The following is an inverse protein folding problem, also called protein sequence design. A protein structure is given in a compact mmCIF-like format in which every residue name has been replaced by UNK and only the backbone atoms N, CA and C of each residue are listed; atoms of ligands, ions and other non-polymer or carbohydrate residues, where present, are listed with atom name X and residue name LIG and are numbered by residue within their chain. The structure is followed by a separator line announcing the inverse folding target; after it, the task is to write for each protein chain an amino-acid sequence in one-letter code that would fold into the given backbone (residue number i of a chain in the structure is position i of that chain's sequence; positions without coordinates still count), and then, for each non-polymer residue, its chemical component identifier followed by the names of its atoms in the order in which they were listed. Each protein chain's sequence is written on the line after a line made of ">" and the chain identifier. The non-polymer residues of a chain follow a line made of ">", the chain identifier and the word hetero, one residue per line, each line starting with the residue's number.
data_IF_245101762234
#
_entry.id   IF_245101762234
#
_cell.length_a   1.000
_cell.length_b   1.000
_cell.length_c   1.000
_cell.angle_alpha   90.00
_cell.angle_beta   90.00
_cell.angle_gamma   90.00
#
_symmetry.space_group_name_H-M   'P 1'
#
loop_
_entity.id
_entity.type
_entity.pdbx_description
1 polymer ?
#
# COMPACT_ATOMS: atom_id res chain seq x y z
N UNK A 1 24.47 3.72 -11.10
CA UNK A 1 23.51 3.29 -12.25
C UNK A 1 22.19 3.08 -11.79
N UNK A 2 22.01 2.17 -10.51
CA UNK A 2 20.43 1.85 -9.97
C UNK A 2 19.66 2.98 -9.70
N UNK A 3 20.21 3.77 -9.19
CA UNK A 3 19.65 5.00 -8.65
C UNK A 3 19.24 5.72 -9.69
N UNK A 4 19.67 6.26 -10.99
CA UNK A 4 19.00 6.20 -11.96
C UNK A 4 17.84 5.89 -13.06
N UNK A 5 17.85 4.36 -13.16
CA UNK A 5 16.79 3.27 -13.20
C UNK A 5 15.56 3.72 -12.02
N UNK A 6 15.77 3.68 -10.80
CA UNK A 6 15.00 3.84 -9.70
C UNK A 6 14.34 5.10 -9.48
N UNK A 7 15.12 6.33 -10.17
CA UNK A 7 14.47 7.21 -10.20
C UNK A 7 13.70 7.70 -11.55
N UNK A 8 13.79 7.27 -12.35
CA UNK A 8 13.31 7.06 -13.57
C UNK A 8 12.14 6.51 -14.01
N UNK A 9 12.06 5.13 -12.88
CA UNK A 9 10.87 4.27 -12.68
C UNK A 9 9.71 4.89 -11.58
N UNK A 10 10.28 5.55 -10.71
CA UNK A 10 9.11 6.37 -9.44
C UNK A 10 8.71 7.96 -10.30
N UNK A 11 9.44 8.33 -11.69
CA UNK A 11 8.48 9.47 -12.15
C UNK A 11 7.56 9.17 -13.14
N UNK A 12 7.55 7.79 -13.74
CA UNK A 12 6.10 7.64 -14.75
C UNK A 12 5.10 7.60 -14.08
N UNK A 13 3.92 7.90 -15.21
CA UNK A 13 2.60 7.96 -14.68
C UNK A 13 1.83 6.89 -14.37
N UNK A 14 0.74 7.38 -13.57
CA UNK A 14 -0.03 5.81 -13.15
C UNK A 14 -0.59 4.53 -13.98
N UNK A 15 -0.45 5.09 -15.28
CA UNK A 15 -1.17 4.45 -16.26
C UNK A 15 0.32 3.26 -16.88
N UNK A 16 0.97 4.38 -16.89
CA UNK A 16 2.82 3.38 -17.47
C UNK A 16 3.06 1.97 -16.48
N UNK A 17 3.42 2.88 -15.25
CA UNK A 17 3.59 1.59 -14.11
C UNK A 17 2.69 0.33 -14.08
N UNK A 18 1.46 0.25 -14.22
CA UNK A 18 0.94 -0.46 -14.35
C UNK A 18 0.63 -1.24 -15.53
N UNK A 19 1.30 -0.74 -16.90
CA UNK A 19 1.19 -0.96 -18.06
C UNK A 19 2.27 -2.42 -18.01
N UNK A 20 3.76 -1.58 -17.39
CA UNK A 20 5.14 -2.02 -17.03
C UNK A 20 4.63 -3.10 -16.19
N UNK A 21 3.80 -3.22 -15.16
CA UNK A 21 3.82 -4.85 -14.23
C UNK A 21 2.45 -5.32 -14.80
N UNK A 22 1.98 -4.92 -15.51
CA UNK A 22 1.10 -6.25 -16.72
C UNK A 22 2.12 -7.06 -17.70
N UNK A 23 3.10 -6.00 -18.46
CA UNK A 23 3.89 -6.69 -19.13
C UNK A 23 4.93 -7.61 -18.87
N UNK A 24 5.42 -7.09 -17.29
CA UNK A 24 6.62 -7.77 -16.62
C UNK A 24 5.42 -9.47 -16.29
N UNK A 25 4.48 -9.31 -15.42
CA UNK A 25 3.98 -10.74 -15.28
C UNK A 25 3.16 -11.54 -16.36
N UNK A 26 3.00 -10.84 -18.16
CA UNK A 26 2.69 -12.13 -18.84
C UNK A 26 4.13 -12.42 -19.58
N UNK A 27 5.15 -12.05 -19.44
CA UNK A 27 6.68 -12.38 -19.10
C UNK A 27 6.81 -13.51 -18.16
N UNK A 28 6.70 -13.33 -17.40
CA UNK A 28 6.86 -14.40 -15.77
C UNK A 28 5.80 -15.63 -16.19
N UNK A 29 4.36 -15.02 -16.80
CA UNK A 29 3.58 -16.18 -16.90
C UNK A 29 4.46 -17.22 -18.34
N UNK A 30 4.89 -16.82 -19.16
CA UNK A 30 5.52 -17.17 -20.29
C UNK A 30 6.90 -17.72 -19.80
N UNK A 31 7.24 -17.36 -18.88
CA UNK A 31 8.53 -17.82 -18.71
C UNK A 31 8.78 -19.06 -17.04
N UNK A 32 7.30 -19.41 -16.61
CA UNK A 32 6.89 -20.45 -15.61
C UNK A 32 6.42 -21.56 -16.43
N UNK A 33 5.79 -21.35 -17.43
CA UNK A 33 5.28 -22.02 -18.47
C UNK A 33 6.42 -22.57 -19.46
N UNK A 34 7.34 -22.07 -20.08
CA UNK A 34 8.03 -22.31 -20.70
C UNK A 34 9.33 -23.49 -19.40
N UNK A 35 9.61 -23.00 -18.11
CA UNK A 35 10.17 -23.60 -17.23
C UNK A 35 9.45 -25.08 -16.42
N UNK A 36 7.90 -25.24 -17.15
CA UNK A 36 7.35 -26.43 -16.63
C UNK A 36 7.34 -27.37 -17.76
N UNK A 37 7.80 -26.66 -19.09
CA UNK A 37 7.63 -27.75 -20.04
C UNK A 37 9.33 -28.53 -20.02
N UNK A 38 10.27 -27.33 -19.60
CA UNK A 38 11.71 -28.27 -19.48
C UNK A 38 11.49 -29.71 -18.11
N UNK A 39 10.87 -28.80 -17.21
CA UNK A 39 11.26 -29.35 -15.79
C UNK A 39 9.95 -31.08 -16.08
N UNK A 40 8.97 -30.76 -17.08
CA UNK A 40 8.55 -31.91 -17.33
C UNK A 40 8.78 -32.65 -18.22
N UNK A 41 9.22 -32.63 -19.55
CA UNK A 41 10.29 -33.60 -20.45
C UNK A 41 11.64 -33.49 -20.76
N UNK A 42 12.72 -32.61 -19.70
CA UNK A 42 13.36 -32.68 -20.20
C UNK A 42 14.01 -31.77 -20.90
N UNK A 43 15.91 -32.21 -21.69
CA UNK A 43 16.18 -31.01 -22.74
C UNK A 43 16.59 -32.41 -24.02
N UNK A 44 15.98 -33.43 -23.73
CA UNK A 44 16.46 -34.61 -24.32
C UNK A 44 15.57 -34.93 -26.13
N UNK A 45 14.57 -34.38 -25.85
CA UNK A 45 13.01 -34.21 -26.25
C UNK A 45 13.34 -33.22 -27.05
N UNK A 46 13.41 -32.73 -27.96
CA UNK A 46 13.90 -31.32 -29.16
C UNK A 46 12.61 -30.33 -29.18
N UNK A 47 12.18 -29.85 -27.53
CA UNK A 47 10.64 -29.42 -27.77
C UNK A 47 10.85 -28.13 -28.34
N UNK A 48 9.67 -27.86 -29.43
CA UNK A 48 9.03 -27.21 -29.87
C UNK A 48 7.94 -26.49 -28.84
N UNK A 49 7.64 -25.87 -28.20
CA UNK A 49 6.90 -25.27 -27.51
C UNK A 49 5.75 -24.01 -28.60
N UNK A 50 6.29 -23.70 -29.73
CA UNK A 50 5.39 -23.23 -30.66
C UNK A 50 4.62 -24.08 -31.57
N UNK A 51 5.22 -25.48 -31.75
CA UNK A 51 4.44 -26.41 -32.55
C UNK A 51 3.09 -26.75 -31.30
N UNK A 52 2.34 -28.08 -31.61
CA UNK A 52 0.92 -28.63 -31.02
C UNK A 52 0.68 -27.76 -29.56
N UNK A 53 1.67 -27.02 -29.04
CA UNK A 53 2.24 -26.67 -28.12
C UNK A 53 1.52 -24.80 -27.38
N UNK A 54 1.87 -24.68 -29.09
CA UNK A 54 1.96 -23.02 -29.08
C UNK A 54 0.55 -22.01 -28.48
N UNK A 55 -1.04 -23.09 -28.29
CA UNK A 55 -2.07 -21.88 -27.75
C UNK A 55 -2.15 -21.98 -26.48
N UNK A 56 -0.77 -22.69 -25.54
CA UNK A 56 -0.86 -22.90 -23.90
C UNK A 56 -0.53 -21.50 -23.79
N UNK A 57 0.79 -20.90 -24.62
CA UNK A 57 1.13 -19.80 -24.28
C UNK A 57 0.02 -18.30 -24.61
N UNK A 58 -0.60 -18.92 -25.21
CA UNK A 58 -1.79 -17.90 -25.19
C UNK A 58 -2.64 -17.94 -23.76
N UNK A 59 -3.13 -19.20 -24.20
CA UNK A 59 -4.13 -19.15 -22.80
C UNK A 59 -3.75 -18.81 -21.57
N UNK A 60 -2.49 -19.54 -21.37
CA UNK A 60 -2.29 -19.01 -19.74
C UNK A 60 -2.12 -17.42 -19.31
N UNK A 61 -1.93 -16.83 -20.19
CA UNK A 61 -1.73 -15.33 -20.19
C UNK A 61 -3.27 -14.78 -20.03
N UNK A 62 -4.26 -15.49 -21.20
CA UNK A 62 -5.53 -15.20 -21.19
C UNK A 62 -5.99 -15.45 -20.27
N UNK A 63 -6.27 -16.11 -19.56
CA UNK A 63 -7.15 -16.72 -18.24
C UNK A 63 -6.29 -15.97 -17.34
N UNK A 64 -4.76 -15.95 -16.69
CA UNK A 64 -4.45 -15.49 -15.90
C UNK A 64 -4.02 -13.87 -16.09
N UNK A 65 -4.15 -12.73 -16.60
CA UNK A 65 -3.90 -11.65 -16.36
C UNK A 65 -5.68 -11.58 -15.94
N UNK A 66 -6.47 -11.42 -16.73
CA UNK A 66 -7.31 -10.97 -16.11
C UNK A 66 -8.18 -11.65 -14.59
N UNK A 67 -7.58 -12.56 -14.13
CA UNK A 67 -7.47 -12.95 -12.60
C UNK A 67 -7.22 -12.14 -12.50
N UNK A 68 -5.30 -11.85 -12.18
CA UNK A 68 -4.92 -10.77 -11.65
C UNK A 68 -5.16 -9.41 -11.86
N UNK A 69 -5.54 -9.03 -12.59
CA UNK A 69 -6.88 -7.87 -12.81
C UNK A 69 -8.07 -7.79 -11.91
N UNK A 70 -8.94 -9.22 -11.25
CA UNK A 70 -9.98 -8.79 -11.27
C UNK A 70 -9.42 -9.10 -9.80
N UNK A 71 -8.57 -9.78 -8.78
CA UNK A 71 -7.77 -10.08 -7.96
C UNK A 71 -6.99 -8.97 -7.72
N UNK A 72 -6.92 -7.66 -7.75
CA UNK A 72 -6.81 -6.93 -7.86
C UNK A 72 -4.81 -6.46 -7.58
N UNK A 73 -4.77 -7.56 -8.28
CA UNK A 73 -2.57 -7.12 -8.29
C UNK A 73 -2.29 -6.11 -8.80
N UNK A 74 -3.06 -5.64 -10.06
CA UNK A 74 -2.19 -4.35 -10.46
C UNK A 74 -3.21 -3.23 -10.75
N UNK A 75 -3.75 -3.04 -8.83
CA UNK A 75 -4.48 -1.83 -8.56
C UNK A 75 -3.54 -1.21 -7.64
N UNK A 76 -3.54 -0.31 -7.75
CA UNK A 76 -2.09 0.64 -6.67
C UNK A 76 -2.77 0.14 -5.35
N UNK A 77 -3.79 -0.10 -5.08
CA UNK A 77 -4.43 -0.76 -3.56
C UNK A 77 -4.42 -1.86 -3.02
N UNK A 78 -2.91 -2.28 -2.91
CA UNK A 78 -2.23 -3.41 -1.78
C UNK A 78 -2.00 -3.13 -0.55
N UNK A 79 -3.14 -2.55 0.05
CA UNK A 79 -3.30 -1.16 0.77
C UNK A 79 -3.06 -1.99 1.93
N UNK A 80 -3.31 -2.64 2.41
CA UNK A 80 -3.26 -3.94 3.37
C UNK A 80 -2.02 -4.44 3.06
N UNK A 81 -0.49 -3.91 3.41
CA UNK A 81 0.61 -4.50 3.46
C UNK A 81 0.84 -5.27 4.68
N UNK A 82 0.44 -6.35 4.45
CA UNK A 82 0.50 -7.91 5.02
C UNK A 82 0.37 -9.09 4.37
N UNK A 83 -0.26 -10.45 4.90
CA UNK A 83 -0.49 -11.09 4.45
C UNK A 83 -1.43 -11.30 3.30
N UNK A 84 -2.44 -10.21 3.30
CA UNK A 84 -3.46 -10.09 2.37
C UNK A 84 -3.22 -10.37 1.14
N UNK A 85 -1.82 -9.26 0.59
CA UNK A 85 -0.87 -9.65 -0.58
C UNK A 85 -0.38 -10.46 -0.87
N UNK A 86 -0.13 -11.76 -0.41
CA UNK A 86 0.47 -13.07 -0.45
C UNK A 86 -1.05 -14.21 -1.07
N UNK A 87 -1.70 -13.50 -0.15
CA UNK A 87 -3.27 -14.53 0.02
C UNK A 87 -3.92 -14.51 -1.56
N UNK A 88 -3.94 -12.70 -1.64
CA UNK A 88 -4.07 -11.91 -2.88
C UNK A 88 -3.69 -12.86 -3.79
N UNK A 89 -1.85 -12.70 -4.71
CA UNK A 89 -1.16 -13.52 -5.39
C UNK A 89 -1.55 -14.94 -5.24
N UNK A 90 -1.27 -15.78 -4.12
CA UNK A 90 -1.63 -17.23 -4.04
C UNK A 90 -3.35 -17.78 -4.62
N UNK A 91 -4.49 -17.20 -4.11
CA UNK A 91 -5.54 -17.35 -4.55
C UNK A 91 -5.67 -17.21 -6.38
N UNK A 92 -4.92 -15.93 -6.40
CA UNK A 92 -5.05 -15.37 -7.74
C UNK A 92 -4.11 -16.41 -9.02
N UNK A 93 -2.76 -16.93 -8.71
CA UNK A 93 -2.28 -18.11 -9.18
C UNK A 93 -2.90 -19.06 -9.18
N UNK A 94 -3.12 -19.38 -8.05
CA UNK A 94 -3.72 -20.91 -8.16
C UNK A 94 -5.47 -21.55 -8.99
N UNK A 95 -6.28 -19.80 -8.95
CA UNK A 95 -7.62 -20.03 -9.90
C UNK A 95 -7.02 -19.85 -10.86
N UNK A 96 -5.59 -19.24 -11.62
CA UNK A 96 -5.62 -18.94 -13.21
C UNK A 96 -4.92 -20.28 -13.70
N UNK A 97 -4.49 -21.32 -12.60
CA UNK A 97 -3.73 -22.31 -12.81
C UNK A 97 -4.93 -23.89 -13.01
N UNK A 98 -6.04 -23.82 -12.15
CA UNK A 98 -7.37 -24.57 -12.00
C UNK A 98 -8.24 -24.03 -13.22
N UNK A 99 -8.23 -22.57 -13.57
CA UNK A 99 -8.65 -22.55 -15.03
C UNK A 99 -8.20 -23.17 -16.30
N UNK A 100 -6.70 -22.87 -16.48
CA UNK A 100 -5.57 -23.65 -17.26
C UNK A 100 -5.85 -25.22 -17.49
N UNK A 101 -6.14 -25.66 -16.19
CA UNK A 101 -5.83 -27.10 -16.02
C UNK A 101 -7.56 -27.21 -16.57
N UNK A 102 -8.90 -26.65 -16.54
CA UNK A 102 -9.96 -27.07 -17.18
C UNK A 102 -10.01 -27.23 -18.24
N UNK A 103 -9.29 -25.74 -19.18
CA UNK A 103 -9.02 -25.82 -20.67
C UNK A 103 -8.59 -26.74 -21.10
N UNK A 104 -7.36 -26.84 -20.45
CA UNK A 104 -6.47 -28.62 -21.30
C UNK A 104 -7.11 -30.03 -20.70
N UNK A 105 -8.25 -29.65 -19.65
CA UNK A 105 -8.51 -31.02 -19.34
C UNK A 105 -10.28 -31.04 -20.72
N UNK A 106 -10.64 -29.79 -21.23
CA UNK A 106 -11.76 -29.90 -22.35
C UNK A 106 -10.70 -30.14 -23.63
N UNK A 107 -9.82 -29.45 -23.63
CA UNK A 107 -9.18 -29.07 -24.95
C UNK A 107 -8.86 -30.68 -24.90
N UNK A 108 -9.49 -31.53 -25.73
CA UNK A 108 -8.60 -32.98 -25.91
C UNK A 108 -8.29 -33.31 -27.38
N UNK A 109 -8.30 -32.68 -28.03
CA UNK A 109 -8.35 -32.48 -29.43
C UNK A 109 -6.97 -32.85 -29.53
N UNK A 110 -6.87 -34.04 -30.80
CA UNK A 110 -5.59 -34.55 -30.80
C UNK A 110 -4.91 -33.02 -31.95
N UNK A 111 -2.78 -33.17 -32.05
CA UNK A 111 -2.48 -34.77 -31.27
C UNK A 111 -1.75 -34.64 -30.60
N UNK A 112 -1.41 -33.83 -29.34
CA UNK A 112 -0.18 -34.05 -28.40
C UNK A 112 -1.13 -33.49 -26.85
N UNK A 113 -1.24 -35.07 -26.37
CA UNK A 113 -1.71 -34.98 -24.73
C UNK A 113 -1.12 -33.89 -24.24
N UNK A 114 -1.18 -32.78 -23.64
CA UNK A 114 -0.35 -32.33 -22.67
C UNK A 114 -0.40 -32.95 -21.27
N UNK A 115 0.93 -33.24 -20.97
CA UNK A 115 0.82 -33.43 -19.58
C UNK A 115 -0.11 -33.22 -18.35
N UNK A 116 -0.57 -33.61 -17.93
CA UNK A 116 -1.59 -33.23 -16.54
C UNK A 116 -0.27 -32.61 -15.29
N UNK A 117 0.38 -33.03 -15.37
CA UNK A 117 1.39 -32.69 -14.45
C UNK A 117 2.08 -31.27 -15.11
N UNK A 118 2.93 -30.60 -16.04
CA UNK A 118 2.67 -29.85 -16.90
C UNK A 118 1.93 -28.16 -15.89
N UNK A 119 1.00 -28.58 -15.93
CA UNK A 119 -0.02 -27.51 -15.24
C UNK A 119 0.47 -27.25 -13.76
N UNK A 120 0.39 -28.70 -13.08
CA UNK A 120 1.32 -28.61 -11.87
C UNK A 120 2.22 -27.36 -11.78
N UNK A 121 3.30 -27.91 -12.61
CA UNK A 121 4.79 -27.40 -12.94
C UNK A 121 4.57 -25.87 -12.97
N UNK A 122 3.51 -25.37 -13.70
CA UNK A 122 3.27 -23.91 -13.95
C UNK A 122 2.88 -23.76 -12.31
N UNK A 123 2.14 -24.13 -12.04
CA UNK A 123 1.20 -23.61 -10.68
C UNK A 123 2.68 -23.30 -9.56
N UNK A 124 3.25 -24.42 -9.22
CA UNK A 124 4.46 -23.87 -8.20
C UNK A 124 5.59 -22.71 -9.07
N UNK A 125 6.00 -23.03 -10.13
CA UNK A 125 6.94 -22.12 -10.73
C UNK A 125 6.37 -20.91 -10.94
N UNK A 126 4.67 -20.58 -11.30
CA UNK A 126 4.52 -19.21 -11.73
C UNK A 126 4.20 -18.59 -9.94
N UNK A 127 3.77 -19.38 -9.06
CA UNK A 127 3.87 -19.04 -7.74
C UNK A 127 5.03 -18.77 -7.01
N UNK A 128 6.18 -19.07 -7.57
CA UNK A 128 7.68 -18.63 -7.03
C UNK A 128 7.90 -17.23 -7.95
N UNK A 129 7.62 -17.94 -8.81
CA UNK A 129 8.19 -16.47 -9.89
C UNK A 129 7.98 -15.13 -9.78
N UNK A 130 6.30 -15.18 -10.07
CA UNK A 130 5.51 -13.78 -9.43
C UNK A 130 5.10 -13.72 -7.94
N UNK A 131 5.38 -14.11 -7.17
CA UNK A 131 5.42 -14.36 -5.54
C UNK A 131 6.42 -13.51 -5.28
N UNK A 132 7.84 -14.61 -5.64
CA UNK A 132 9.12 -14.14 -5.71
C UNK A 132 9.28 -12.82 -6.04
N UNK A 133 9.10 -12.08 -7.69
CA UNK A 133 9.13 -11.26 -7.92
C UNK A 133 8.40 -10.27 -6.67
N UNK A 134 7.31 -10.38 -6.44
CA UNK A 134 6.55 -9.33 -5.88
C UNK A 134 7.12 -9.36 -4.47
N UNK A 135 7.72 -10.07 -3.78
CA UNK A 135 8.55 -10.19 -2.44
C UNK A 135 9.87 -9.14 -2.48
N UNK A 136 10.43 -9.73 -3.70
CA UNK A 136 11.88 -8.62 -4.00
C UNK A 136 11.58 -7.31 -4.36
N UNK A 137 10.46 -7.42 -5.20
CA UNK A 137 9.86 -5.61 -5.46
C UNK A 137 9.72 -4.87 -4.20
N UNK A 138 8.88 -5.83 -3.24
CA UNK A 138 8.21 -5.02 -1.94
C UNK A 138 9.62 -5.25 -0.91
N UNK A 139 10.44 -5.78 -0.92
CA UNK A 139 11.85 -5.87 0.11
C UNK A 139 12.24 -4.59 -0.51
N UNK A 140 12.92 -4.51 -1.89
CA UNK A 140 13.91 -3.68 -2.94
C UNK A 140 13.33 -2.16 -2.33
N UNK A 141 12.20 -1.83 -2.60
CA UNK A 141 11.33 -0.23 -2.66
C UNK A 141 10.43 -0.61 -1.35
N UNK A 142 10.41 -0.90 -0.18
CA UNK A 142 9.81 -0.63 1.21
C UNK A 142 10.32 0.75 1.32
N UNK A 143 11.04 1.42 1.53
CA UNK A 143 11.32 2.73 1.97
C UNK A 143 10.58 3.73 1.05
N UNK A 144 10.71 3.93 -0.11
CA UNK A 144 10.14 5.16 -1.38
C UNK A 144 9.25 4.81 -2.21
N UNK A 145 9.24 3.70 -2.41
CA UNK A 145 7.70 3.38 -3.28
C UNK A 145 6.39 3.87 -2.80
N UNK A 146 6.70 3.79 -1.62
CA UNK A 146 4.97 3.87 -0.74
C UNK A 146 5.20 5.42 -1.07
N UNK A 147 5.52 6.59 -1.41
CA UNK A 147 4.97 7.83 -1.62
C UNK A 147 5.00 8.18 -3.24
N UNK A 148 5.73 7.54 -3.84
CA UNK A 148 5.38 7.52 -5.06
C UNK A 148 4.36 7.03 -6.06
N UNK A 149 3.42 6.56 -4.88
CA UNK A 149 1.77 5.73 -5.45
C UNK A 149 0.59 6.87 -4.85
N UNK A 150 0.96 7.57 -3.44
CA UNK A 150 0.06 8.33 -3.02
C UNK A 150 -0.12 9.73 -3.49
N UNK A 151 -1.46 9.20 -4.35
CA UNK A 151 -2.24 10.50 -5.02
C UNK A 151 -3.68 9.31 -4.24
N UNK A 152 -3.89 9.88 -2.81
CA UNK A 152 -5.16 9.11 -2.46
C UNK A 152 -5.92 9.00 -2.47
N UNK A 153 -7.25 7.60 -2.60
CA UNK A 153 -7.96 7.43 -2.98
C UNK A 153 -9.19 7.87 -1.37
N UNK A 154 -8.92 7.47 -0.25
CA UNK A 154 -9.60 7.46 1.13
C UNK A 154 -9.75 8.87 1.20
N UNK A 155 -9.59 10.02 0.70
CA UNK A 155 -9.70 11.31 0.46
C UNK A 155 -11.17 11.43 0.38
N UNK A 156 -11.62 10.58 -0.74
CA UNK A 156 -12.92 10.68 -1.19
C UNK A 156 -13.98 9.88 -0.66
N UNK A 157 -14.07 8.88 0.53
CA UNK A 157 -14.87 8.28 1.35
C UNK A 157 -15.03 9.44 2.26
N UNK A 158 -16.72 9.47 1.93
CA UNK A 158 -17.46 10.51 3.13
C UNK A 158 -18.59 9.99 3.73
N UNK A 159 -17.10 9.02 4.94
CA UNK A 159 -17.65 8.18 6.00
C UNK A 159 -18.38 9.24 7.20
N UNK A 160 -18.81 10.49 7.20
CA UNK A 160 -19.05 11.25 8.27
C UNK A 160 -18.21 11.75 9.13
N UNK A 161 -16.90 10.94 9.35
CA UNK A 161 -15.98 10.64 10.28
C UNK A 161 -14.99 12.42 10.58
N UNK A 162 -14.74 13.26 11.25
CA UNK A 162 -14.09 14.20 11.19
C UNK A 162 -12.51 14.09 10.98
N UNK A 163 -12.23 14.59 9.90
CA UNK A 163 -10.45 14.40 9.48
C UNK A 163 -9.43 15.36 10.48
N UNK A 164 -8.58 14.78 11.08
CA UNK A 164 -7.70 15.13 11.53
C UNK A 164 -6.59 14.87 11.27
N UNK A 165 -5.44 15.79 11.30
CA UNK A 165 -4.34 15.69 11.12
C UNK A 165 -3.18 15.66 12.67
N UNK A 166 -2.24 15.01 12.76
CA UNK A 166 -1.28 14.85 14.46
C UNK A 166 0.11 15.31 13.84
N UNK A 167 0.17 16.64 14.87
CA UNK A 167 1.62 17.30 14.70
C UNK A 167 2.69 16.48 15.84
N UNK A 168 3.44 15.77 15.27
CA UNK A 168 4.71 15.40 15.98
C UNK A 168 4.16 13.97 15.13
N UNK A 169 5.36 13.37 14.34
CA UNK A 169 5.50 11.87 13.88
C UNK A 169 5.79 11.04 14.28
N UNK A 170 6.62 11.49 15.14
CA UNK A 170 7.47 10.57 16.26
C UNK A 170 6.53 9.30 17.11
N UNK A 171 7.03 8.17 18.22
CA UNK A 171 6.27 7.55 18.57
C UNK A 171 4.94 7.52 18.92
N UNK A 172 4.64 8.94 19.49
CA UNK A 172 3.31 9.09 20.37
C UNK A 172 2.00 9.41 19.11
N UNK A 173 2.74 9.89 18.14
CA UNK A 173 2.01 10.29 16.95
C UNK A 173 1.82 8.97 16.15
N UNK A 174 2.71 8.07 16.05
CA UNK A 174 2.61 6.89 15.74
C UNK A 174 1.46 5.97 16.22
N UNK A 175 1.67 6.12 17.43
CA UNK A 175 0.48 4.96 18.90
C UNK A 175 -0.80 5.87 18.84
N UNK A 176 -1.29 7.58 18.23
CA UNK A 176 -2.49 8.16 18.33
C UNK A 176 -3.34 7.07 16.68
N UNK A 177 -2.50 7.39 15.63
CA UNK A 177 -2.65 6.64 14.74
C UNK A 177 -3.27 5.15 14.83
N UNK A 178 -2.34 4.67 15.54
CA UNK A 178 -2.81 3.26 15.34
C UNK A 178 -4.22 3.44 16.36
N UNK A 179 -4.48 4.16 17.68
CA UNK A 179 -5.92 4.15 18.36
C UNK A 179 -6.80 4.60 17.66
N UNK A 180 -6.45 5.89 16.64
CA UNK A 180 -7.83 6.48 16.21
C UNK A 180 -8.47 5.25 14.80
N UNK A 181 -7.27 4.42 14.41
CA UNK A 181 -7.60 3.52 13.36
C UNK A 181 -8.56 2.46 14.08
N UNK A 182 -8.72 2.34 15.35
CA UNK A 182 -9.38 1.34 15.79
C UNK A 182 -10.75 1.98 16.77
N UNK A 183 -10.55 3.09 17.15
CA UNK A 183 -11.66 3.89 17.80
C UNK A 183 -13.31 4.53 16.69
N UNK A 184 -12.63 4.48 15.45
CA UNK A 184 -12.94 4.99 14.52
C UNK A 184 -13.91 6.38 14.52
N UNK A 185 -14.14 6.88 15.80
CA UNK A 185 -14.61 7.93 15.65
C UNK A 185 -13.79 9.27 14.96
N UNK A 186 -12.63 9.17 15.05
CA UNK A 186 -11.79 10.12 13.79
C UNK A 186 -10.74 9.38 12.96
N UNK A 187 -10.75 10.48 11.84
CA UNK A 187 -9.92 9.64 10.78
C UNK A 187 -9.00 10.84 10.51
N UNK A 188 -7.32 9.79 10.96
CA UNK A 188 -6.38 10.60 10.88
C UNK A 188 -5.55 11.18 9.18
N UNK A 189 -5.60 11.64 8.99
CA UNK A 189 -5.06 12.06 7.28
C UNK A 189 -3.91 12.74 7.00
N UNK A 190 -3.06 13.28 8.08
CA UNK A 190 -1.56 13.91 7.96
C UNK A 190 -1.21 13.94 9.30
N UNK A 191 0.17 13.97 8.70
CA UNK A 191 0.85 14.27 9.90
C UNK A 191 1.84 15.73 9.60
N UNK A 192 1.84 16.23 10.77
CA UNK A 192 2.87 17.48 10.58
C UNK A 192 3.74 17.58 11.85
N UNK A 193 5.59 17.65 11.25
CA UNK A 193 6.80 17.28 11.93
C UNK A 193 7.43 18.73 11.40
N UNK A 194 8.16 19.02 12.52
CA UNK A 194 9.57 20.11 11.94
C UNK A 194 10.83 19.36 11.81
N UNK A 195 10.93 18.01 11.72
CA UNK A 195 12.27 17.42 11.25
C UNK A 195 11.96 16.98 10.02
N UNK A 196 12.97 18.26 9.26
CA UNK A 196 13.46 17.56 8.14
C UNK A 196 13.78 16.85 7.35
N UNK A 197 14.24 16.02 8.09
CA UNK A 197 14.97 14.44 7.72
C UNK A 197 13.15 13.64 7.48
N UNK A 198 12.27 13.72 7.89
CA UNK A 198 11.08 12.96 8.23
C UNK A 198 10.07 13.93 7.05
N UNK A 199 10.44 15.36 6.97
CA UNK A 199 9.58 15.76 5.79
C UNK A 199 9.21 15.31 4.61
N UNK A 200 8.04 15.32 3.86
CA UNK A 200 7.33 14.99 2.99
C UNK A 200 7.76 12.85 2.53
N UNK A 201 8.11 12.48 3.94
CA UNK A 201 8.16 10.92 4.06
C UNK A 201 6.74 10.61 4.36
N UNK A 202 6.18 9.40 4.32
CA UNK A 202 4.98 8.49 4.70
C UNK A 202 5.57 7.57 5.93
N UNK A 203 4.70 8.32 7.14
CA UNK A 203 4.84 7.35 8.43
C UNK A 203 3.24 7.00 8.37
N UNK A 204 3.16 5.56 9.18
CA UNK A 204 2.03 4.53 8.86
C UNK A 204 1.23 4.81 8.00
N UNK A 205 1.68 5.37 6.98
CA UNK A 205 0.39 5.84 5.83
C UNK A 205 -0.07 6.78 5.56
N UNK A 206 0.16 7.77 6.41
CA UNK A 206 0.03 9.34 6.01
C UNK A 206 1.12 10.28 5.82
N UNK A 207 0.92 11.11 5.11
CA UNK A 207 2.08 11.86 4.46
C UNK A 207 2.58 12.82 5.39
N UNK A 208 3.80 13.10 5.89
CA UNK A 208 3.85 13.92 6.85
C UNK A 208 4.29 15.45 6.28
N UNK A 209 4.00 16.43 6.70
CA UNK A 209 4.05 17.78 6.29
C UNK A 209 4.72 18.32 6.83
N UNK A 210 5.88 19.86 7.06
CA UNK A 210 6.07 20.57 7.54
C UNK A 210 5.10 21.93 7.75
N UNK A 211 5.32 22.21 9.01
CA UNK A 211 4.86 23.43 9.55
C UNK A 211 3.97 24.76 8.40
N UNK A 212 5.73 24.99 7.52
CA UNK A 212 5.26 25.99 6.80
C UNK A 212 4.36 25.79 5.21
N UNK A 213 3.68 23.88 5.37
CA UNK A 213 2.96 23.59 3.91
C UNK A 213 1.61 23.38 5.08
N UNK A 214 1.33 23.78 6.11
CA UNK A 214 -0.29 23.53 6.32
C UNK A 214 -1.44 23.86 5.74
N UNK A 215 -1.01 24.92 4.85
CA UNK A 215 -2.38 25.77 3.90
C UNK A 215 -2.53 24.24 2.82
N UNK A 216 -1.31 23.65 2.61
CA UNK A 216 -1.60 22.61 1.22
C UNK A 216 -1.85 21.25 1.77
N UNK A 217 -1.47 21.23 2.78
CA UNK A 217 -2.12 19.88 3.94
C UNK A 217 -3.32 20.40 4.35
N UNK A 218 -4.09 21.24 4.41
CA UNK A 218 -5.63 21.59 4.17
C UNK A 218 -6.56 21.29 3.04
N UNK A 219 -5.66 22.13 1.90
CA UNK A 219 -6.20 21.97 0.76
C UNK A 219 -6.14 20.72 0.24
N UNK A 220 -5.06 19.97 0.32
CA UNK A 220 -5.14 18.33 0.04
C UNK A 220 -5.28 17.09 0.45
N UNK A 221 -6.12 17.46 1.61
CA UNK A 221 -6.29 16.50 3.07
C UNK A 221 -7.87 16.64 3.19
N UNK A 222 -8.39 17.66 3.42
CA UNK A 222 -10.02 18.56 4.61
C UNK A 222 -9.79 18.09 5.50
N UNK A 223 -8.22 18.62 6.29
CA UNK A 223 -8.38 18.25 7.43
C UNK A 223 -9.14 19.63 8.02
N UNK A 224 -9.90 19.48 9.58
CA UNK A 224 -11.08 19.89 10.29
C UNK A 224 -10.38 20.15 11.58
N UNK A 225 -9.25 19.45 11.90
CA UNK A 225 -8.79 19.37 13.69
C UNK A 225 -7.13 18.84 13.71
N UNK A 226 -6.59 19.36 14.38
CA UNK A 226 -5.17 18.84 14.50
C UNK A 226 -5.07 18.25 16.06
N UNK A 227 -4.72 16.88 16.70
CA UNK A 227 -3.88 16.52 17.37
C UNK A 227 -2.72 16.47 17.83
N UNK A 228 -2.71 17.85 18.99
CA UNK A 228 -0.89 18.02 19.35
C UNK A 228 -0.36 16.13 20.29
N UNK A 229 0.39 15.54 19.56
CA UNK A 229 1.37 14.16 20.02
C UNK A 229 2.76 14.39 19.82
N UNK A 230 3.07 15.58 20.83
CA UNK A 230 4.50 16.00 20.70
C UNK A 230 4.50 16.19 22.19
N UNK A 231 4.40 15.06 23.40
CA UNK A 231 4.28 15.02 24.98
C UNK A 231 5.82 15.19 25.51
N UNK A 232 7.07 15.42 24.61
CA UNK A 232 8.46 15.84 24.89
C UNK A 232 8.49 17.05 24.56
N UNK A 233 7.57 17.92 23.99
CA UNK A 233 7.83 19.36 23.58
C UNK A 233 7.56 20.59 24.80
N UNK A 234 8.37 21.08 24.85
CA UNK A 234 8.36 22.15 26.01
C UNK A 234 7.36 23.25 26.51
N UNK A 235 6.55 23.89 27.21
CA UNK A 235 5.38 24.80 26.96
C UNK A 235 5.78 25.77 25.82
N UNK A 236 6.86 26.17 25.69
CA UNK A 236 7.23 27.15 24.87
C UNK A 236 7.29 26.72 23.65
N UNK A 237 7.50 25.69 23.41
CA UNK A 237 7.49 25.18 21.72
C UNK A 237 6.09 24.66 21.66
N UNK A 238 5.33 24.54 22.43
CA UNK A 238 3.81 24.42 22.11
C UNK A 238 3.24 25.68 21.94
N UNK A 239 3.63 26.47 22.57
CA UNK A 239 3.00 27.42 22.20
C UNK A 239 3.14 28.74 20.75
N UNK A 240 4.60 28.12 20.37
CA UNK A 240 4.98 28.33 19.45
C UNK A 240 4.61 27.94 17.97
N UNK A 241 4.34 26.65 18.60
CA UNK A 241 2.81 25.83 17.62
C UNK A 241 1.79 26.32 17.32
N UNK A 242 1.00 26.27 18.39
CA UNK A 242 -0.09 26.57 18.70
C UNK A 242 -0.30 28.07 17.65
N UNK A 243 0.33 29.32 18.20
CA UNK A 243 0.24 30.66 17.68
C UNK A 243 1.57 30.55 15.94
N UNK A 244 1.55 29.27 15.71
CA UNK A 244 1.61 28.82 14.32
C UNK A 244 0.47 28.19 13.17
N UNK A 245 -0.72 27.99 14.61
CA UNK A 245 -1.82 27.04 14.12
C UNK A 245 -2.89 28.24 13.81
N UNK A 246 -2.92 28.80 14.61
CA UNK A 246 -3.94 29.78 14.57
C UNK A 246 -4.30 30.77 13.39
N UNK A 247 -3.28 31.16 12.30
CA UNK A 247 -4.24 31.62 11.14
C UNK A 247 -4.63 30.74 10.05
N UNK A 248 -4.96 29.71 10.33
CA UNK A 248 -5.53 28.25 9.93
C UNK A 248 -7.09 27.89 10.50
N UNK A 249 -8.04 27.42 9.73
CA UNK A 249 -9.46 27.06 10.21
C UNK A 249 -9.06 25.77 10.59
N UNK A 250 -8.99 25.51 11.84
CA UNK A 250 -8.52 24.09 12.00
C UNK A 250 -8.35 23.76 13.52
N UNK A 251 -9.31 23.04 14.53
CA UNK A 251 -9.58 23.02 15.78
C UNK A 251 -8.45 22.32 16.19
N UNK A 252 -7.32 22.83 17.02
CA UNK A 252 -6.51 22.08 17.91
C UNK A 252 -6.77 21.62 19.29
N UNK A 253 -6.48 20.54 19.18
CA UNK A 253 -6.71 19.98 20.35
C UNK A 253 -5.64 19.00 20.94
N UNK A 254 -5.20 19.12 22.44
CA UNK A 254 -3.76 18.26 22.44
C UNK A 254 -4.31 17.08 23.38
N UNK A 255 -3.83 16.03 23.33
CA UNK A 255 -4.15 14.71 23.72
C UNK A 255 -4.36 14.96 25.19
N UNK A 256 -4.69 14.40 26.52
CA UNK A 256 -4.77 14.17 27.59
C UNK A 256 -3.28 13.63 27.63
N UNK A 257 -3.38 13.21 28.99
CA UNK A 257 -1.85 12.41 29.40
C UNK A 257 -2.15 10.91 29.09
N UNK A 258 -1.32 10.53 28.39
CA UNK A 258 -1.47 8.86 28.24
C UNK A 258 -1.48 7.89 29.39
N UNK A 259 -1.39 9.11 30.62
CA UNK A 259 -1.88 7.69 31.76
C UNK A 259 -3.46 7.98 32.27
N UNK A 260 -4.35 8.64 31.78
CA UNK A 260 -5.50 9.20 32.22
C UNK A 260 -6.16 7.72 31.45
N UNK A 261 -6.05 7.65 30.36
CA UNK A 261 -6.27 6.17 29.16
C UNK A 261 -6.26 4.79 29.93
N UNK A 262 -5.11 4.68 30.40
CA UNK A 262 -4.83 3.57 31.63
C UNK A 262 -5.64 3.41 32.62
N UNK A 263 -5.98 4.20 33.46
CA UNK A 263 -6.60 4.25 34.53
C UNK A 263 -8.40 3.39 34.70
N UNK A 264 -9.25 4.14 33.64
CA UNK A 264 -10.36 3.11 33.36
C UNK A 264 -11.74 3.97 34.18
N UNK A 265 -11.17 5.50 34.04
CA UNK A 265 -11.81 6.17 34.58
C UNK A 265 -12.18 7.57 33.80
N UNK A 266 -12.50 7.94 32.55
CA UNK A 266 -13.22 9.27 32.26
C UNK A 266 -14.63 9.00 31.74
N UNK A 267 -15.45 9.47 31.78
CA UNK A 267 -16.92 9.60 31.44
C UNK A 267 -16.46 10.37 29.98
N UNK A 268 -17.40 10.21 28.70
CA UNK A 268 -17.26 11.25 27.62
C UNK A 268 -17.74 12.75 28.27
N UNK A 269 -17.09 13.17 28.21
CA UNK A 269 -18.10 14.93 28.23
C UNK A 269 -16.99 15.89 28.11
N UNK A 270 -15.34 15.68 29.37
CA UNK A 270 -14.36 16.67 29.31
C UNK A 270 -13.57 17.02 28.23
N UNK A 271 -14.17 17.54 27.17
CA UNK A 271 -13.26 18.00 26.04
C UNK A 271 -13.18 19.57 26.58
N UNK A 272 -11.80 19.71 27.39
CA UNK A 272 -11.53 21.12 28.05
C UNK A 272 -11.33 21.72 26.16
N UNK A 273 -11.89 22.79 26.22
CA UNK A 273 -11.55 23.79 24.51
C UNK A 273 -10.71 24.87 26.15
N UNK A 274 -9.55 25.08 25.05
CA UNK A 274 -8.35 26.02 25.68
C UNK A 274 -9.09 27.24 25.61
N UNK A 275 -9.42 27.65 27.23
CA UNK A 275 -10.08 29.19 27.17
C UNK A 275 -8.80 30.01 27.27
N UNK A 276 -9.24 31.21 26.78
CA UNK A 276 -8.05 32.03 26.38
C UNK A 276 -7.64 32.99 28.01
N UNK A 277 -8.08 32.70 28.89
CA UNK A 277 -7.83 33.31 30.14
C UNK A 277 -6.35 32.38 30.81
N UNK A 278 -5.85 31.05 30.40
CA UNK A 278 -4.76 31.04 30.50
C UNK A 278 -3.44 31.49 30.27
N UNK A 279 -4.01 32.20 29.47
CA UNK A 279 -2.52 33.10 28.69
C UNK A 279 -1.85 34.49 29.99
N UNK A 280 -2.59 34.48 30.88
CA UNK A 280 -2.24 35.37 32.12
C UNK A 280 -1.97 34.98 33.70
N UNK A 281 -1.12 34.06 33.13
CA UNK A 281 -0.71 33.56 34.73
C UNK A 281 -0.51 34.20 36.21
N UNK A 282 -0.58 33.38 37.02
CA UNK A 282 -0.12 33.12 38.36
C UNK A 282 0.14 31.79 38.97
#
# INVERSE_FOLDING_TARGET
>A
MLDNLRGRLLGLPRRQKRILQVATDIGLVWLSLWLAFLVRLGTEDMIDPFGDHAWLFIAAPLTAIPLFIRFGMYRAVMRYLGNDALIAIAKAVTISALVLSLLVYWYRSPPAVVPRSLVFNYWWLSMLLIGGLRLAMRQYFMGDWYSAVQSVPFLNRQDGLPRVAIYGAGAAGNQLVAALRLGRAMRPVAFIDDDKQIANRVIAGLRVYTAKHIRQMIDETGAQEVLLAIPSATRARRREILESLEPFPLHVRSMPGFMDLASGRVKVDDLQEVDIADLLGR
#
